data_IF_687500946391
#
_entry.id   IF_687500946391
#
_cell.length_a   1.000
_cell.length_b   1.000
_cell.length_c   1.000
_cell.angle_alpha   90.00
_cell.angle_beta   90.00
_cell.angle_gamma   90.00
#
_symmetry.space_group_name_H-M   'P 1'
#
loop_
_entity.id
_entity.type
_entity.pdbx_description
1 polymer ?
#
# COMPACT_ATOMS: atom_id res chain seq x y z
N UNK A 1 -9.17 -6.90 -17.47
CA UNK A 1 -8.63 -6.75 -16.37
C UNK A 1 -9.31 -5.61 -15.53
N UNK A 2 -10.47 -5.29 -14.69
CA UNK A 2 -10.96 -4.33 -14.37
C UNK A 2 -9.98 -3.48 -13.51
N UNK A 3 -9.64 -1.94 -13.77
CA UNK A 3 -8.44 -1.69 -12.89
C UNK A 3 -9.23 -1.65 -11.93
N UNK A 4 -9.10 -1.60 -10.55
CA UNK A 4 -9.74 -1.57 -8.99
C UNK A 4 -8.56 0.22 -8.06
N UNK A 5 -9.44 0.97 -7.95
CA UNK A 5 -9.07 2.29 -7.54
C UNK A 5 -8.91 1.81 -6.01
N UNK A 6 -8.11 2.46 -5.63
CA UNK A 6 -8.11 3.13 -4.23
C UNK A 6 -8.89 3.95 -3.67
N UNK A 7 -9.91 4.02 -2.91
CA UNK A 7 -10.64 4.91 -2.14
C UNK A 7 -9.92 6.20 -1.28
N UNK A 8 -9.20 7.05 -2.16
CA UNK A 8 -8.79 8.82 -1.59
C UNK A 8 -9.26 9.42 -0.58
N UNK A 9 -10.31 10.03 -0.72
CA UNK A 9 -11.33 10.76 0.59
C UNK A 9 -11.83 9.95 1.14
N UNK A 10 -11.25 10.67 2.53
CA UNK A 10 -12.01 9.83 3.91
C UNK A 10 -13.02 9.80 4.44
N UNK A 11 -13.72 10.91 3.78
CA UNK A 11 -15.92 11.13 4.00
C UNK A 11 -15.88 9.50 3.17
N UNK A 12 -15.86 9.33 2.43
CA UNK A 12 -15.94 8.20 1.49
C UNK A 12 -15.18 7.05 1.65
N UNK A 13 -14.52 6.71 2.45
CA UNK A 13 -13.34 5.85 3.11
C UNK A 13 -14.56 5.41 4.40
N UNK A 14 -15.00 6.57 5.20
CA UNK A 14 -16.06 6.40 6.30
C UNK A 14 -17.01 5.55 5.96
N UNK A 15 -17.90 6.47 5.86
CA UNK A 15 -19.28 5.86 4.31
C UNK A 15 -19.08 4.69 4.15
N UNK A 16 -18.14 4.52 3.08
CA UNK A 16 -18.08 2.48 2.96
C UNK A 16 -17.70 1.80 4.22
N UNK A 17 -17.08 2.05 5.13
CA UNK A 17 -16.98 1.69 6.33
C UNK A 17 -18.14 1.02 7.00
N UNK A 18 -19.08 1.92 7.03
CA UNK A 18 -20.28 2.59 7.52
C UNK A 18 -21.32 1.39 7.19
N UNK A 19 -21.51 1.34 6.03
CA UNK A 19 -22.22 1.05 4.75
C UNK A 19 -21.91 -0.87 5.14
N UNK A 20 -20.70 -1.29 5.12
CA UNK A 20 -20.59 -2.53 5.46
C UNK A 20 -20.83 -3.25 6.63
N UNK A 21 -21.10 -2.06 8.18
CA UNK A 21 -21.54 -2.28 9.10
C UNK A 21 -22.63 -2.26 9.59
N UNK A 22 -23.31 -2.12 8.52
CA UNK A 22 -25.28 -2.13 8.08
C UNK A 22 -25.50 -3.75 7.50
N UNK A 23 -24.35 -4.00 6.62
CA UNK A 23 -24.57 -5.27 6.34
C UNK A 23 -23.84 -6.43 7.31
N UNK A 24 -23.29 -6.46 7.69
CA UNK A 24 -22.57 -7.00 8.98
C UNK A 24 -21.54 -6.89 9.13
N UNK A 25 -21.37 -6.77 10.90
CA UNK A 25 -19.99 -5.73 11.66
C UNK A 25 -18.76 -6.95 10.84
N UNK A 26 -18.45 -8.32 10.76
CA UNK A 26 -17.45 -8.70 10.45
C UNK A 26 -16.82 -8.20 9.43
N UNK A 27 -17.90 -7.88 7.96
CA UNK A 27 -17.14 -7.21 6.73
C UNK A 27 -16.57 -6.11 7.54
N UNK A 28 -17.12 -4.99 7.97
CA UNK A 28 -16.69 -4.07 8.30
C UNK A 28 -14.94 -4.76 9.18
N UNK A 29 -14.78 -5.25 9.57
CA UNK A 29 -13.25 -5.30 10.36
C UNK A 29 -12.44 -5.78 9.20
N UNK A 30 -13.31 -7.06 8.75
CA UNK A 30 -12.52 -7.38 6.92
C UNK A 30 -12.10 -6.01 6.29
N UNK A 31 -12.51 -4.87 6.33
CA UNK A 31 -12.30 -3.73 5.74
C UNK A 31 -11.29 -3.16 6.80
N UNK A 32 -11.71 -2.73 7.72
CA UNK A 32 -10.80 -2.24 8.71
C UNK A 32 -8.96 -2.72 8.57
N UNK A 33 -9.10 -3.89 8.98
CA UNK A 33 -8.03 -4.75 9.13
C UNK A 33 -6.93 -4.57 7.36
N UNK A 34 -8.06 -4.63 6.17
CA UNK A 34 -7.42 -4.79 4.81
C UNK A 34 -7.20 -3.09 4.59
N UNK A 35 -7.50 -1.60 5.18
CA UNK A 35 -7.06 -0.43 4.97
C UNK A 35 -6.39 0.48 6.11
N UNK A 36 -6.61 -0.52 7.46
CA UNK A 36 -5.70 -0.30 8.07
C UNK A 36 -3.87 -0.61 8.28
N UNK A 37 -4.23 -2.16 7.36
CA UNK A 37 -2.64 -2.71 7.69
C UNK A 37 -2.49 -3.18 6.07
N UNK A 38 -3.43 -3.04 5.42
CA UNK A 38 -2.33 -3.42 3.88
C UNK A 38 -2.49 -4.44 3.44
N UNK A 39 -3.12 -6.16 4.14
CA UNK A 39 -3.03 -7.06 4.14
C UNK A 39 -3.99 -7.64 3.08
N UNK A 40 -3.86 -8.31 2.15
CA UNK A 40 -4.67 -8.87 1.54
C UNK A 40 -6.10 -9.47 2.20
N UNK A 41 -6.74 -9.66 1.26
CA UNK A 41 -8.05 -10.15 1.34
C UNK A 41 -7.90 -11.66 1.71
N UNK A 42 -7.34 -11.95 0.72
CA UNK A 42 -7.28 -13.70 1.29
C UNK A 42 -6.46 -14.11 2.56
N UNK A 43 -5.15 -13.69 3.14
CA UNK A 43 -4.78 -13.41 4.45
C UNK A 43 -5.88 -13.46 5.37
N UNK A 44 -6.82 -12.12 5.41
CA UNK A 44 -7.78 -11.66 6.36
C UNK A 44 -8.74 -12.45 6.24
N UNK A 45 -9.45 -13.67 5.57
CA UNK A 45 -10.43 -14.37 5.41
C UNK A 45 -9.36 -15.73 5.85
N UNK A 46 -8.21 -15.95 6.50
CA UNK A 46 -7.67 -17.16 6.57
C UNK A 46 -7.90 -17.12 8.38
N UNK A 47 -7.52 -15.60 8.67
CA UNK A 47 -7.15 -15.31 10.26
C UNK A 47 -8.69 -16.04 10.79
N UNK A 48 -7.80 -16.76 12.34
CA UNK A 48 -8.76 -17.09 13.53
C UNK A 48 -8.62 -15.93 14.25
N UNK A 49 -9.52 -15.83 15.10
CA UNK A 49 -9.83 -14.62 16.28
C UNK A 49 -8.69 -14.62 17.03
N UNK A 50 -7.55 -16.01 17.70
CA UNK A 50 -6.51 -15.96 18.19
C UNK A 50 -5.49 -15.12 17.48
N UNK A 51 -5.35 -15.57 15.64
CA UNK A 51 -4.23 -14.93 15.23
C UNK A 51 -4.10 -13.22 14.93
N UNK A 52 -5.07 -12.27 15.26
CA UNK A 52 -5.23 -11.06 15.80
C UNK A 52 -5.68 -10.43 16.83
N UNK A 53 -6.54 -11.07 17.73
CA UNK A 53 -6.58 -10.40 19.15
C UNK A 53 -5.08 -10.22 19.97
N UNK A 54 -5.40 -8.78 20.59
CA UNK A 54 -4.47 -8.00 21.24
C UNK A 54 -2.97 -8.35 20.75
N UNK A 55 -2.88 -8.47 19.28
CA UNK A 55 -1.80 -8.46 18.08
C UNK A 55 -1.31 -6.77 17.98
N UNK A 56 -0.33 -6.13 18.03
CA UNK A 56 -0.06 -5.26 17.86
C UNK A 56 0.71 -5.92 16.40
N UNK A 57 1.33 -6.58 16.09
CA UNK A 57 1.58 -7.06 14.28
C UNK A 57 0.97 -7.89 13.93
N UNK A 58 0.74 -8.43 12.67
CA UNK A 58 0.87 -10.04 12.08
C UNK A 58 1.39 -10.29 11.33
N UNK A 59 1.91 -11.28 11.23
CA UNK A 59 3.01 -12.29 10.53
C UNK A 59 2.02 -13.03 9.19
N UNK A 60 2.92 -12.56 8.16
CA UNK A 60 1.83 -13.07 7.23
C UNK A 60 3.42 -13.94 6.04
N UNK A 61 2.89 -14.85 5.97
CA UNK A 61 4.26 -16.22 4.85
C UNK A 61 3.77 -15.25 3.14
N UNK A 62 4.52 -14.95 3.07
CA UNK A 62 4.43 -14.31 1.31
C UNK A 62 4.86 -15.59 -0.02
N UNK A 63 4.33 -15.91 -0.51
CA UNK A 63 4.97 -16.30 -1.85
C UNK A 63 5.59 -17.52 -1.22
N UNK A 64 5.87 -18.16 -2.44
CA UNK A 64 6.63 -19.84 -2.72
C UNK A 64 8.09 -19.92 -1.85
N UNK A 65 8.66 -18.61 -0.94
CA UNK A 65 9.51 -18.83 -0.31
C UNK A 65 9.61 -18.49 0.91
N UNK A 66 8.74 -18.69 1.48
CA UNK A 66 8.29 -18.50 2.88
C UNK A 66 8.80 -16.91 3.60
N UNK A 67 8.67 -16.45 2.72
CA UNK A 67 9.42 -14.92 3.67
C UNK A 67 8.20 -14.31 4.72
N UNK A 68 8.20 -14.36 5.35
CA UNK A 68 7.71 -13.61 6.39
C UNK A 68 7.64 -12.17 6.38
N UNK A 69 6.38 -11.42 6.53
CA UNK A 69 6.14 -10.15 6.34
C UNK A 69 5.77 -9.81 7.29
N UNK A 70 5.37 -8.92 8.06
CA UNK A 70 5.16 -7.86 9.67
C UNK A 70 4.34 -6.75 9.16
N UNK A 71 2.82 -7.19 9.56
CA UNK A 71 2.22 -5.96 9.78
C UNK A 71 1.87 -5.41 10.52
N UNK A 72 1.91 -4.15 10.51
CA UNK A 72 1.61 -3.27 12.35
C UNK A 72 0.45 -2.95 12.23
N UNK A 73 -0.46 -3.32 13.20
CA UNK A 73 -2.37 -3.02 13.58
C UNK A 73 -1.83 -1.96 14.10
N UNK A 74 -2.58 -0.56 13.77
CA UNK A 74 -3.07 0.84 14.44
C UNK A 74 -3.51 0.27 15.64
N UNK A 75 -3.35 1.55 16.41
CA UNK A 75 -3.71 1.37 18.03
C UNK A 75 -5.36 0.96 17.92
N UNK A 76 -6.17 1.81 17.26
CA UNK A 76 -7.50 2.25 17.11
C UNK A 76 -7.62 0.82 16.65
N UNK A 77 -7.37 0.41 15.39
CA UNK A 77 -7.77 -0.99 15.00
C UNK A 77 -7.45 -2.39 16.23
N UNK A 78 -6.82 -2.36 17.17
CA UNK A 78 -6.74 -2.57 17.96
C UNK A 78 -7.55 -2.99 19.03
N UNK A 79 -8.02 -2.29 19.68
CA UNK A 79 -9.05 -1.74 19.99
C UNK A 79 -10.11 -1.95 19.40
N UNK A 80 -10.69 -2.41 18.12
CA UNK A 80 -11.71 -2.63 16.98
C UNK A 80 -11.89 -4.15 17.21
N UNK A 81 -10.46 -4.19 16.85
CA UNK A 81 -10.64 -6.17 17.05
C UNK A 81 -10.83 -6.60 18.20
N UNK A 82 -10.23 -6.31 19.13
CA UNK A 82 -10.23 -7.04 20.98
C UNK A 82 -11.83 -6.83 21.09
N UNK A 83 -12.81 -5.69 21.04
CA UNK A 83 -13.73 -5.74 21.03
C UNK A 83 -15.21 -6.78 20.34
N UNK A 84 -14.43 -6.82 18.93
CA UNK A 84 -15.34 -7.86 18.04
C UNK A 84 -15.08 -8.79 18.76
N UNK A 85 -13.92 -9.46 18.88
CA UNK A 85 -13.50 -10.73 19.23
C UNK A 85 -13.90 -11.26 20.86
N UNK A 86 -14.23 -10.39 21.74
CA UNK A 86 -14.48 -10.17 22.64
C UNK A 86 -15.38 -11.65 23.14
N UNK A 87 -15.20 -12.83 23.88
CA UNK A 87 -15.94 -13.57 24.05
C UNK A 87 -16.25 -14.73 23.18
N UNK A 88 -15.64 -14.50 21.96
CA UNK A 88 -15.45 -15.65 20.76
C UNK A 88 -14.81 -16.75 21.09
N UNK A 89 -15.07 -17.87 20.18
CA UNK A 89 -13.96 -18.99 20.13
C UNK A 89 -12.78 -18.66 19.32
N UNK A 90 -11.40 -18.61 20.12
CA UNK A 90 -10.08 -18.34 19.41
C UNK A 90 -9.65 -19.25 18.29
N UNK A 91 -10.53 -20.44 18.15
CA UNK A 91 -10.21 -21.17 17.03
C UNK A 91 -11.29 -20.55 15.96
N UNK A 92 -12.14 -20.03 16.33
CA UNK A 92 -13.01 -19.93 14.98
C UNK A 92 -12.64 -18.63 14.15
N UNK A 93 -12.79 -18.49 13.09
CA UNK A 93 -12.14 -17.41 12.04
C UNK A 93 -12.79 -16.43 12.48
N UNK A 94 -12.07 -15.08 12.24
CA UNK A 94 -12.23 -14.19 11.95
C UNK A 94 -13.84 -13.25 11.26
N UNK A 95 -13.30 -13.97 10.14
CA UNK A 95 -14.34 -13.94 9.13
C UNK A 95 -15.62 -14.65 9.00
N UNK A 96 -16.15 -15.04 9.70
CA UNK A 96 -16.59 -16.89 10.35
C UNK A 96 -17.83 -16.76 8.77
N UNK A 97 -18.06 -17.50 8.17
CA UNK A 97 -19.31 -17.80 7.07
C UNK A 97 -20.38 -18.01 8.27
N UNK A 98 -21.86 -18.36 7.02
CA UNK A 98 -23.20 -18.27 7.94
C UNK A 98 -23.26 -20.12 8.01
N UNK A 99 -22.50 -20.87 7.95
CA UNK A 99 -22.50 -22.05 7.31
C UNK A 99 -22.52 -22.56 8.95
N UNK A 100 -23.12 -24.10 9.42
CA UNK A 100 -22.70 -24.32 11.24
C UNK A 100 -21.53 -24.66 10.99
N UNK A 101 -20.74 -24.59 10.35
CA UNK A 101 -19.25 -25.77 10.38
C UNK A 101 -18.42 -24.84 10.54
N UNK A 102 -17.20 -24.57 11.11
CA UNK A 102 -16.12 -23.10 11.47
C UNK A 102 -15.04 -23.10 9.82
N UNK A 103 -16.14 -22.67 9.14
CA UNK A 103 -15.39 -22.49 7.87
C UNK A 103 -15.40 -20.45 7.74
N UNK A 104 -14.44 -19.76 6.94
CA UNK A 104 -14.90 -18.27 6.45
C UNK A 104 -15.44 -18.29 5.30
N UNK A 105 -15.98 -16.93 5.74
CA UNK A 105 -16.75 -16.13 4.03
C UNK A 105 -15.38 -16.41 3.02
N UNK A 106 -16.57 -17.25 2.23
CA UNK A 106 -15.75 -17.44 0.90
C UNK A 106 -15.04 -15.45 0.39
N UNK A 107 -14.08 -15.92 -0.78
CA UNK A 107 -13.90 -15.29 -1.31
C UNK A 107 -14.53 -14.21 -2.09
N UNK A 108 -15.22 -15.12 -3.05
CA UNK A 108 -16.11 -14.56 -3.88
C UNK A 108 -17.58 -14.21 -3.08
N UNK A 109 -17.84 -14.12 -2.24
CA UNK A 109 -18.67 -13.85 -1.22
C UNK A 109 -18.52 -12.40 -0.32
N UNK A 110 -17.06 -12.22 0.09
CA UNK A 110 -16.44 -11.35 0.64
C UNK A 110 -16.50 -9.92 -0.72
N UNK A 111 -15.73 -10.75 -1.98
CA UNK A 111 -15.75 -9.92 -3.22
C UNK A 111 -17.44 -9.15 -3.61
N UNK A 112 -18.55 -9.74 -3.16
CA UNK A 112 -19.50 -9.62 -4.12
C UNK A 112 -20.01 -8.32 -2.98
N UNK A 113 -20.13 -8.71 -1.39
CA UNK A 113 -20.36 -7.69 -0.84
C UNK A 113 -20.00 -6.34 -0.68
N UNK A 114 -18.21 -6.77 -0.89
CA UNK A 114 -17.52 -5.13 -0.80
C UNK A 114 -18.12 -4.60 -2.21
N UNK A 115 -18.35 -4.79 -3.32
CA UNK A 115 -19.12 -4.78 -4.49
C UNK A 115 -20.18 -4.21 -4.73
N UNK A 116 -21.02 -4.52 -3.65
CA UNK A 116 -22.04 -4.37 -3.48
C UNK A 116 -22.48 -2.96 -2.24
N UNK A 117 -21.78 -3.24 -1.52
CA UNK A 117 -21.35 -2.06 -0.57
C UNK A 117 -20.93 -0.81 -1.38
N UNK A 118 -19.84 -0.69 -2.37
CA UNK A 118 -19.40 0.09 -2.98
C UNK A 118 -20.68 0.66 -3.95
N UNK A 119 -21.41 0.17 -4.92
CA UNK A 119 -22.42 0.28 -5.52
C UNK A 119 -23.52 1.38 -5.04
N UNK A 120 -23.79 1.21 -3.60
CA UNK A 120 -25.01 1.53 -2.67
C UNK A 120 -24.23 3.41 -2.54
N UNK A 121 -23.33 3.30 -2.87
CA UNK A 121 -22.17 4.59 -2.08
C UNK A 121 -21.62 5.62 -3.36
N UNK A 122 -22.30 4.78 -4.77
CA UNK A 122 -21.99 5.49 -6.05
C UNK A 122 -20.05 4.95 -6.71
N UNK A 123 -19.68 4.11 -5.98
CA UNK A 123 -18.29 3.67 -6.42
C UNK A 123 -18.51 2.42 -7.25
N UNK A 124 -18.02 2.56 -8.08
CA UNK A 124 -18.07 1.29 -9.49
C UNK A 124 -16.78 0.63 -10.02
N UNK A 125 -15.79 0.98 -9.10
CA UNK A 125 -14.50 0.44 -9.02
C UNK A 125 -13.93 -0.43 -8.06
N UNK A 126 -14.83 -1.24 -7.30
CA UNK A 126 -14.63 -1.47 -5.91
C UNK A 126 -14.02 -3.26 -6.22
N UNK A 127 -12.79 -4.06 -5.00
CA UNK A 127 -12.75 -4.46 -5.88
C UNK A 127 -11.86 -5.49 -4.74
N UNK A 128 -11.64 -6.47 -4.62
CA UNK A 128 -10.80 -7.23 -3.94
C UNK A 128 -9.39 -6.17 -3.38
N UNK A 129 -8.36 -5.18 -4.04
CA UNK A 129 -7.34 -5.03 -4.63
C UNK A 129 -7.93 -3.85 -3.23
N UNK A 130 -9.08 -3.02 -3.52
CA UNK A 130 -9.37 -2.04 -3.24
C UNK A 130 -8.84 -1.49 -1.79
N UNK A 131 -8.89 -2.24 -0.59
CA UNK A 131 -8.27 -1.90 0.28
C UNK A 131 -7.21 -1.70 0.74
N UNK A 132 -6.20 -2.78 0.09
CA UNK A 132 -4.75 -2.69 0.03
C UNK A 132 -3.98 -1.26 -0.88
N UNK A 133 -4.89 -1.37 -1.67
CA UNK A 133 -4.34 0.07 -2.01
C UNK A 133 -4.81 1.37 -1.66
N UNK A 134 -5.78 1.40 -1.24
CA UNK A 134 -6.21 2.69 0.11
C UNK A 134 -5.15 2.80 1.32
N UNK A 135 -4.72 1.65 1.50
CA UNK A 135 -3.78 1.83 2.40
C UNK A 135 -2.54 2.07 2.07
N UNK A 136 -1.97 1.49 0.68
CA UNK A 136 -0.81 1.79 0.31
C UNK A 136 -1.00 3.18 0.10
N UNK A 137 -1.86 3.70 -0.37
CA UNK A 137 -2.48 5.31 -1.37
C UNK A 137 -1.59 6.21 0.26
N UNK A 138 -2.89 5.70 1.59
CA UNK A 138 -3.04 7.00 2.62
C UNK A 138 -1.37 6.63 2.80
N UNK A 139 -1.04 5.80 3.33
CA UNK A 139 0.91 5.37 3.53
C UNK A 139 1.79 6.18 2.56
N UNK A 140 1.76 6.28 1.38
CA UNK A 140 2.14 7.08 0.30
C UNK A 140 2.31 8.75 1.10
N UNK A 141 0.78 9.19 0.96
CA UNK A 141 0.93 10.13 1.07
C UNK A 141 1.08 11.00 2.37
N UNK A 142 1.22 10.08 3.49
CA UNK A 142 1.76 10.62 4.59
C UNK A 142 3.27 10.50 5.10
N UNK A 143 3.80 9.32 4.42
CA UNK A 143 5.02 9.02 4.64
C UNK A 143 5.91 9.37 3.68
N UNK A 144 5.71 9.36 1.98
CA UNK A 144 6.07 9.63 0.90
C UNK A 144 7.28 8.18 0.55
N UNK A 145 6.95 7.05 1.46
CA UNK A 145 8.01 6.12 1.69
C UNK A 145 6.90 5.08 0.72
N UNK A 146 7.77 4.84 -0.62
CA UNK A 146 7.37 3.95 -1.83
C UNK A 146 8.13 2.95 -1.35
N UNK A 147 9.46 3.23 -1.04
CA UNK A 147 10.28 1.72 -0.80
C UNK A 147 9.49 0.59 0.30
N UNK A 148 9.17 1.32 0.93
CA UNK A 148 8.98 0.32 2.55
C UNK A 148 7.41 -0.28 1.92
N UNK A 149 6.66 0.37 1.36
CA UNK A 149 5.18 -0.53 0.67
C UNK A 149 5.73 -1.07 -0.44
N UNK A 150 7.11 -1.23 -1.30
CA UNK A 150 7.22 -1.89 -2.19
C UNK A 150 7.98 -3.24 -1.41
N UNK A 151 8.71 -3.34 -0.25
CA UNK A 151 9.19 -4.17 0.60
C UNK A 151 7.77 -5.25 1.10
N UNK A 152 7.07 -3.94 1.58
CA UNK A 152 5.72 -4.57 2.27
C UNK A 152 4.80 -5.60 1.33
N UNK A 153 4.84 -4.98 0.36
CA UNK A 153 4.10 -5.74 -0.92
C UNK A 153 4.94 -6.87 -1.58
N UNK A 154 6.32 -6.49 -1.57
CA UNK A 154 6.68 -7.71 -2.64
C UNK A 154 7.34 -7.53 -4.03
N UNK A 155 6.87 -6.13 -3.92
CA UNK A 155 7.05 -5.67 -5.56
C UNK A 155 8.41 -5.40 -5.75
N UNK A 156 8.59 -6.36 -7.44
CA UNK A 156 9.59 -6.37 -7.87
C UNK A 156 10.58 -4.75 -8.59
N UNK A 157 10.03 -3.61 -7.79
CA UNK A 157 10.07 -2.24 -8.32
C UNK A 157 9.51 -1.54 -7.83
N UNK A 158 9.69 -0.37 -7.96
CA UNK A 158 9.27 1.15 -6.96
C UNK A 158 8.20 1.48 -7.72
N UNK A 159 8.10 1.15 -9.63
CA UNK A 159 7.77 1.69 -10.54
C UNK A 159 6.39 0.47 -10.43
N UNK A 160 6.22 -0.55 -10.22
CA UNK A 160 5.31 -1.74 -9.95
C UNK A 160 4.64 -0.82 -8.25
N UNK A 161 5.25 -0.28 -7.14
CA UNK A 161 4.57 0.10 -6.12
C UNK A 161 3.50 1.49 -7.27
N UNK A 162 4.05 2.25 -7.70
CA UNK A 162 3.63 3.69 -7.95
C UNK A 162 2.38 3.30 -8.99
N UNK A 163 2.60 2.30 -9.59
CA UNK A 163 1.03 1.71 -10.92
C UNK A 163 0.27 1.26 -9.76
N UNK A 164 0.48 0.65 -8.62
CA UNK A 164 -0.70 -0.31 -7.79
C UNK A 164 -0.95 0.85 -6.93
N UNK A 165 -0.22 2.06 -6.81
CA UNK A 165 -1.60 3.04 -5.65
C UNK A 165 -1.89 4.09 -6.95
N UNK A 166 -1.71 4.39 -8.22
CA UNK A 166 -2.22 4.78 -9.02
C UNK A 166 -1.26 6.55 -8.84
N UNK A 167 -0.64 6.59 -8.78
CA UNK A 167 0.49 7.46 -8.57
C UNK A 167 1.45 7.19 -9.40
N UNK A 168 2.32 8.91 -10.01
CA UNK A 168 3.28 8.99 -10.96
C UNK A 168 4.69 9.31 -9.86
N UNK A 169 5.57 8.84 -9.98
CA UNK A 169 6.94 9.27 -9.22
C UNK A 169 7.06 10.63 -9.05
N UNK A 170 7.40 11.02 -8.19
CA UNK A 170 7.54 12.67 -8.14
C UNK A 170 8.89 12.78 -8.41
N UNK A 171 9.38 13.18 -9.26
CA UNK A 171 11.10 13.33 -10.26
C UNK A 171 11.42 14.49 -9.34
N UNK A 172 11.13 15.34 -8.70
CA UNK A 172 11.57 16.35 -7.75
C UNK A 172 11.54 15.82 -6.49
N UNK A 173 10.32 14.85 -5.81
CA UNK A 173 11.03 14.49 -4.64
C UNK A 173 12.40 13.34 -4.97
N UNK A 174 12.58 12.63 -6.01
CA UNK A 174 13.60 11.94 -6.15
C UNK A 174 14.66 12.71 -6.70
N UNK A 175 14.65 13.65 -7.29
CA UNK A 175 16.18 14.33 -7.58
C UNK A 175 16.39 15.26 -5.85
N UNK A 176 15.40 15.70 -4.88
CA UNK A 176 15.72 16.13 -3.82
C UNK A 176 16.03 14.98 -2.87
N UNK A 177 16.12 13.93 -3.15
CA UNK A 177 16.52 12.72 -2.38
C UNK A 177 17.71 12.20 -2.39
N UNK A 178 18.36 12.73 -4.07
CA UNK A 178 19.24 12.05 -4.72
C UNK A 178 20.49 13.01 -4.61
N UNK A 179 20.08 14.49 -4.21
CA UNK A 179 21.27 15.32 -3.42
C UNK A 179 22.00 15.34 -2.03
N UNK A 180 23.14 15.16 -1.76
CA UNK A 180 24.21 14.23 -2.14
C UNK A 180 24.71 13.76 -0.58
N UNK A 181 24.18 12.33 -0.14
CA UNK A 181 25.97 12.10 0.33
C UNK A 181 25.67 10.37 -0.08
N UNK A 182 26.95 10.08 -0.74
CA UNK A 182 27.02 8.80 -0.92
C UNK A 182 26.68 7.74 -0.31
N UNK A 183 26.37 7.95 0.21
CA UNK A 183 25.54 6.51 1.17
C UNK A 183 24.56 6.34 0.84
N UNK A 184 23.34 7.45 0.52
CA UNK A 184 22.28 7.53 0.29
C UNK A 184 22.12 6.83 -1.10
N UNK A 185 23.00 7.53 -1.81
CA UNK A 185 22.60 7.04 -3.51
C UNK A 185 23.11 5.90 -3.20
N UNK A 186 23.83 4.94 -3.32
CA UNK A 186 24.32 3.87 -2.84
C UNK A 186 22.60 2.94 -2.59
N UNK A 187 22.08 3.25 -1.41
CA UNK A 187 20.25 3.08 -0.88
C UNK A 187 19.47 2.59 -2.36
N UNK A 188 19.13 3.68 -2.67
CA UNK A 188 18.12 3.58 -3.80
C UNK A 188 18.76 3.30 -5.22
N UNK A 189 20.08 2.90 -5.30
CA UNK A 189 20.34 1.91 -6.04
C UNK A 189 20.49 0.69 -5.99
N UNK A 190 20.29 0.15 -4.78
CA UNK A 190 20.04 -1.69 -4.40
C UNK A 190 18.67 -2.07 -5.10
N UNK A 191 17.58 -1.26 -4.96
CA UNK A 191 16.37 -1.40 -5.04
C UNK A 191 15.91 -1.32 -6.74
N UNK A 192 16.67 -1.10 -7.39
CA UNK A 192 16.55 -0.81 -8.96
C UNK A 192 17.48 -2.49 -9.72
N UNK A 193 16.32 -3.10 -10.75
CA UNK A 193 17.40 -4.07 -11.39
C UNK A 193 18.04 -3.66 -12.55
N UNK A 194 19.18 -4.26 -13.14
CA UNK A 194 20.50 -3.94 -13.55
C UNK A 194 20.50 -2.79 -14.64
N UNK A 195 19.39 -3.05 -15.38
CA UNK A 195 18.95 -2.16 -16.85
C UNK A 195 18.15 -0.47 -16.09
N UNK A 196 17.32 -0.26 -14.55
CA UNK A 196 17.10 0.53 -13.99
C UNK A 196 18.20 1.07 -13.62
N UNK A 197 19.09 0.78 -12.92
CA UNK A 197 20.94 1.12 -12.57
C UNK A 197 21.03 1.92 -13.52
N UNK A 198 21.55 1.17 -14.83
CA UNK A 198 22.20 1.66 -15.81
C UNK A 198 21.59 2.39 -16.40
N UNK A 199 19.80 3.24 -16.59
CA UNK A 199 19.24 4.01 -17.05
C UNK A 199 19.66 5.41 -16.17
N UNK A 200 19.69 4.92 -15.17
CA UNK A 200 19.62 5.50 -13.51
C UNK A 200 20.72 6.77 -13.77
N UNK A 201 22.10 5.72 -14.00
CA UNK A 201 23.41 6.64 -14.31
C UNK A 201 23.93 7.25 -15.83
N UNK A 202 22.59 6.92 -16.34
CA UNK A 202 22.97 7.62 -18.05
C UNK A 202 22.46 8.87 -17.32
N UNK A 203 21.04 8.89 -16.72
CA UNK A 203 20.12 10.49 -16.36
C UNK A 203 21.19 11.02 -15.67
N UNK A 204 21.72 10.47 -14.38
CA UNK A 204 22.64 11.36 -13.50
C UNK A 204 23.75 12.26 -14.19
N UNK A 205 24.72 11.11 -15.44
CA UNK A 205 25.61 11.57 -16.25
C UNK A 205 25.66 12.87 -17.11
N UNK A 206 24.40 12.70 -17.85
CA UNK A 206 23.62 13.64 -18.64
C UNK A 206 23.45 15.19 -17.96
N UNK A 207 22.47 14.59 -16.61
CA UNK A 207 22.42 16.05 -15.25
C UNK A 207 23.69 16.83 -15.05
N UNK A 208 24.77 15.69 -14.85
CA UNK A 208 25.81 16.25 -13.95
C UNK A 208 26.55 17.37 -15.39
N UNK A 209 26.55 16.38 -16.35
CA UNK A 209 27.27 17.23 -17.80
C UNK A 209 26.49 18.76 -18.12
N UNK A 210 25.48 18.92 -18.15
CA UNK A 210 24.88 20.17 -18.36
C UNK A 210 24.67 20.73 -17.26
N UNK A 211 25.26 20.67 -15.74
CA UNK A 211 25.54 21.30 -14.64
C UNK A 211 27.03 21.76 -15.07
N UNK A 212 27.75 21.00 -14.95
CA UNK A 212 29.25 21.58 -15.12
C UNK A 212 29.44 22.38 -16.44
N UNK A 213 28.29 22.18 -17.27
CA UNK A 213 28.85 23.18 -18.65
C UNK A 213 27.83 24.11 -18.11
N UNK A 214 26.70 24.30 -17.38
CA UNK A 214 26.45 26.11 -17.08
C UNK A 214 27.45 26.31 -16.11
N UNK A 215 27.88 25.92 -14.96
CA UNK A 215 28.75 26.44 -14.01
C UNK A 215 29.80 26.55 -14.81
N UNK A 216 30.77 26.35 -15.84
CA UNK A 216 32.02 26.45 -16.73
C UNK A 216 32.11 28.38 -16.90
N UNK A 217 32.98 28.60 -16.54
CA UNK A 217 33.32 30.29 -16.77
C UNK A 217 33.22 30.60 -18.08
N UNK A 218 33.35 30.19 -19.00
CA UNK A 218 33.55 30.21 -20.67
C UNK A 218 32.24 30.43 -21.24
N UNK A 219 30.89 30.14 -20.06
CA UNK A 219 29.61 30.34 -20.48
C UNK A 219 28.88 31.53 -20.47
N UNK A 220 29.27 32.28 -19.02
CA UNK A 220 28.79 33.68 -18.36
C UNK A 220 28.99 34.54 -19.39
N UNK A 221 29.87 34.88 -19.85
CA UNK A 221 30.29 35.88 -20.88
C UNK A 221 29.25 35.88 -22.35
N UNK A 222 28.54 35.26 -22.62
CA UNK A 222 27.41 34.43 -23.52
C UNK A 222 25.98 35.29 -23.33
N UNK A 223 26.08 35.44 -21.90
CA UNK A 223 24.66 35.42 -21.72
C UNK A 223 24.20 37.15 -21.07
N UNK A 224 25.27 37.96 -20.80
CA UNK A 224 25.63 39.31 -20.50
C UNK A 224 26.35 40.17 -21.45
N UNK A 225 26.54 40.03 -22.34
CA UNK A 225 27.16 40.83 -23.69
C UNK A 225 25.89 41.36 -24.50
N UNK A 226 25.67 42.77 -24.39
CA UNK A 226 25.30 43.53 -25.07
C UNK A 226 23.90 43.69 -24.63
N UNK A 227 23.99 45.08 -23.47
CA UNK A 227 23.56 46.28 -24.08
C UNK A 227 24.39 47.14 -24.04
#
# INVERSE_FOLDING_TARGET
MNWVAPIKDQETLKNFGETLKQVDYKYYIMFELGVGTGLQLQDILAFKNKDVTGKKEIEVTIGTRNMKNVFTVPEELQQIINEYTKGKDPEAYLILGHSSSNKPVSREQAYRVLRSAGHKIGLNSIGAQTMRKTYAWNYYKETGDIYHLQKLFNHASPSITYRFIGEKPNIEVFLKKMTPQENERSRYLLYLNDNGKKKLNKIIDTLTGIRDNFDSPANNDAFYGKV
#
